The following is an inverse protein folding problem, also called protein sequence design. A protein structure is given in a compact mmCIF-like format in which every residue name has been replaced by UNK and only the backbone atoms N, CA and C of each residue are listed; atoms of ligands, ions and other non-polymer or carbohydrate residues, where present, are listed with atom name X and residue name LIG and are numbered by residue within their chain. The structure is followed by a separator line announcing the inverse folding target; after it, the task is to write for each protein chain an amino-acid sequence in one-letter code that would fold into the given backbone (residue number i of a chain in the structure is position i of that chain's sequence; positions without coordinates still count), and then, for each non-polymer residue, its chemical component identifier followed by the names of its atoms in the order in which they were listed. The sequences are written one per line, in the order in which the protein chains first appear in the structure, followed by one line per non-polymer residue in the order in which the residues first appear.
data_IF_522290928317
#
_entry.id   IF_522290928317
#
_cell.length_a   1.000
_cell.length_b   1.000
_cell.length_c   1.000
_cell.angle_alpha   90.00
_cell.angle_beta   90.00
_cell.angle_gamma   90.00
#
_symmetry.space_group_name_H-M   'P 1'
#
loop_
_entity.id
_entity.type
_entity.pdbx_description
1 polymer ?
#
# COMPACT_ATOMS: atom_id res chain seq x y z
N UNK A 1 -6.64 -35.84 -40.90
CA UNK A 1 -6.18 -34.21 -40.94
C UNK A 1 -6.50 -33.53 -39.59
N UNK A 2 -5.54 -33.60 -38.60
CA UNK A 2 -5.24 -33.24 -37.16
C UNK A 2 -5.06 -31.60 -37.20
N UNK A 3 -6.08 -31.24 -36.49
CA UNK A 3 -5.98 -29.59 -35.99
C UNK A 3 -4.97 -29.77 -35.23
N UNK A 4 -3.78 -28.95 -35.05
CA UNK A 4 -3.29 -28.88 -33.70
C UNK A 4 -3.63 -27.30 -33.44
N UNK A 5 -4.52 -26.91 -32.37
CA UNK A 5 -4.67 -25.95 -31.63
C UNK A 5 -3.70 -25.16 -30.89
N UNK A 6 -2.69 -24.36 -31.77
CA UNK A 6 -1.56 -23.61 -31.39
C UNK A 6 -2.25 -22.85 -30.25
N UNK A 7 -1.79 -23.22 -29.04
CA UNK A 7 -2.21 -21.92 -27.43
C UNK A 7 -1.30 -21.26 -27.82
N UNK A 8 -0.86 -20.14 -27.99
CA UNK A 8 -0.67 -18.68 -28.07
C UNK A 8 -0.51 -18.64 -26.55
N UNK A 9 0.57 -18.64 -25.46
CA UNK A 9 0.54 -18.11 -24.28
C UNK A 9 0.70 -16.93 -24.93
N UNK A 10 0.02 -15.64 -23.94
CA UNK A 10 0.24 -14.26 -24.05
C UNK A 10 1.25 -14.13 -22.86
N UNK A 11 2.78 -13.81 -23.24
CA UNK A 11 3.33 -13.46 -22.15
C UNK A 11 2.80 -12.26 -21.72
N UNK A 12 2.56 -12.27 -20.41
CA UNK A 12 2.25 -10.94 -19.31
C UNK A 12 3.54 -10.15 -19.08
N UNK A 13 3.43 -9.09 -20.12
CA UNK A 13 5.04 -8.74 -19.77
C UNK A 13 5.05 -7.64 -18.57
N UNK A 14 5.84 -8.99 -17.82
CA UNK A 14 6.53 -8.41 -16.45
C UNK A 14 6.78 -6.67 -16.55
N UNK A 15 6.05 -5.99 -16.07
CA UNK A 15 6.56 -4.43 -15.99
C UNK A 15 7.27 -4.71 -14.60
N UNK A 16 8.97 -4.35 -15.46
CA UNK A 16 9.87 -4.13 -14.50
C UNK A 16 9.83 -2.92 -13.72
N UNK A 17 9.58 -3.31 -12.69
CA UNK A 17 9.56 -1.54 -11.92
C UNK A 17 11.07 -1.29 -11.56
N UNK A 18 11.42 -0.26 -12.21
CA UNK A 18 12.58 0.04 -12.25
C UNK A 18 12.90 0.87 -10.55
N UNK A 19 13.90 0.17 -9.92
CA UNK A 19 13.98 1.20 -8.57
C UNK A 19 14.43 2.52 -8.69
N UNK A 20 13.83 3.43 -8.21
CA UNK A 20 14.20 4.92 -7.95
C UNK A 20 15.51 5.52 -7.79
N UNK A 21 15.88 6.18 -8.34
CA UNK A 21 17.14 6.45 -8.43
C UNK A 21 17.65 7.10 -6.89
N UNK A 22 18.59 6.51 -5.93
CA UNK A 22 18.98 6.89 -4.84
C UNK A 22 19.50 8.70 -4.67
N UNK A 23 19.25 8.80 -5.35
CA UNK A 23 19.76 10.50 -5.90
C UNK A 23 18.70 11.59 -5.79
N UNK A 24 17.45 10.98 -5.58
CA UNK A 24 16.15 11.41 -5.18
C UNK A 24 15.84 11.11 -3.53
N UNK A 25 16.27 10.43 -3.22
CA UNK A 25 16.10 10.20 -2.14
C UNK A 25 17.34 11.46 -1.14
N UNK A 26 18.29 11.45 -1.82
CA UNK A 26 19.57 12.34 -0.79
C UNK A 26 18.84 12.89 0.40
N UNK A 27 17.62 14.04 -0.39
CA UNK A 27 17.49 15.18 0.20
C UNK A 27 16.17 14.90 2.07
N UNK A 28 15.80 13.93 1.63
CA UNK A 28 15.23 12.86 2.77
C UNK A 28 15.79 12.19 3.59
N UNK A 29 16.92 11.82 3.14
CA UNK A 29 18.30 10.67 4.25
C UNK A 29 18.50 11.85 4.62
N UNK A 30 18.75 12.85 4.67
CA UNK A 30 19.43 14.37 5.52
C UNK A 30 18.66 14.32 6.84
N UNK A 31 17.43 14.06 6.64
CA UNK A 31 16.74 14.03 7.52
C UNK A 31 16.60 12.93 9.00
N UNK A 32 17.09 12.00 8.30
CA UNK A 32 17.52 10.49 9.02
C UNK A 32 18.13 10.79 9.66
N UNK A 33 17.63 10.80 11.74
CA UNK A 33 18.88 11.13 12.24
C UNK A 33 19.50 10.31 13.07
N UNK A 34 18.91 8.78 13.14
CA UNK A 34 20.09 7.70 13.52
C UNK A 34 19.13 6.40 12.75
N UNK A 35 19.96 5.40 12.45
CA UNK A 35 19.42 3.69 11.49
C UNK A 35 19.82 3.02 13.22
N UNK A 36 18.47 2.77 13.44
CA UNK A 36 18.71 2.01 14.44
C UNK A 36 16.97 0.59 13.76
N UNK A 37 17.61 -0.15 13.85
CA UNK A 37 16.41 -0.88 12.99
C UNK A 37 15.95 -2.20 14.09
N UNK A 38 14.85 -1.36 14.23
CA UNK A 38 13.45 -2.19 15.28
C UNK A 38 12.30 -2.68 14.47
N UNK A 39 12.07 -3.95 14.67
CA UNK A 39 11.28 -4.06 14.28
C UNK A 39 9.87 -4.17 15.44
N UNK A 40 8.46 -3.56 14.68
CA UNK A 40 7.37 -3.51 15.86
C UNK A 40 6.23 -3.42 15.18
N UNK A 41 5.22 -4.20 15.61
CA UNK A 41 3.83 -4.89 15.09
C UNK A 41 2.89 -3.99 15.30
N UNK A 42 2.30 -3.05 13.63
CA UNK A 42 1.22 -2.27 14.40
C UNK A 42 -0.19 -2.81 13.77
N UNK A 43 -1.10 -2.45 14.45
CA UNK A 43 -2.18 -2.66 13.91
C UNK A 43 -2.51 -1.90 12.62
N UNK A 44 -3.34 -2.03 11.65
CA UNK A 44 -3.61 -1.26 10.61
C UNK A 44 -4.64 -0.05 11.10
N UNK A 45 -5.27 -0.23 12.19
CA UNK A 45 -5.96 1.28 13.35
C UNK A 45 -4.81 2.32 13.84
N UNK A 46 -3.62 1.77 14.26
CA UNK A 46 -2.42 2.35 14.43
C UNK A 46 -1.89 3.26 13.26
N UNK A 47 -1.62 2.21 12.35
CA UNK A 47 -0.71 2.86 11.69
C UNK A 47 -2.14 3.87 10.59
N UNK A 48 -3.32 3.58 10.41
CA UNK A 48 -4.18 4.73 9.74
C UNK A 48 -3.91 5.94 10.65
N UNK A 49 -3.98 6.17 12.04
CA UNK A 49 -3.61 7.05 12.71
C UNK A 49 -2.61 7.89 12.77
N UNK A 50 -1.38 7.24 12.68
CA UNK A 50 0.05 7.64 11.97
C UNK A 50 -0.34 8.49 10.94
N UNK A 51 -0.61 7.97 9.89
CA UNK A 51 -1.02 8.52 8.85
C UNK A 51 -2.28 9.84 8.87
N UNK A 52 -3.06 9.49 9.51
CA UNK A 52 -3.96 11.24 9.74
C UNK A 52 -3.47 11.78 10.80
N UNK A 53 -2.26 12.02 11.51
CA UNK A 53 -1.37 12.94 12.17
C UNK A 53 -0.82 13.51 11.84
N UNK A 54 -0.20 12.92 10.34
CA UNK A 54 0.76 13.24 9.40
C UNK A 54 1.87 13.05 10.39
N UNK A 55 2.19 12.07 10.95
CA UNK A 55 3.38 11.31 11.82
C UNK A 55 4.23 10.51 10.72
N UNK A 56 2.92 9.70 9.85
CA UNK A 56 3.67 9.03 8.68
C UNK A 56 3.75 9.69 7.61
N UNK A 57 4.96 10.43 7.08
CA UNK A 57 5.37 11.60 5.81
C UNK A 57 4.89 10.37 4.28
N UNK A 58 3.93 10.73 3.98
CA UNK A 58 4.22 9.76 2.52
C UNK A 58 4.35 11.37 1.85
N UNK A 59 5.71 11.15 1.16
CA UNK A 59 6.47 12.43 0.35
C UNK A 59 5.55 12.70 -0.87
N UNK A 60 5.35 14.00 -0.80
CA UNK A 60 4.26 14.10 -2.61
C UNK A 60 5.02 14.19 -3.78
N UNK A 61 6.65 14.10 -3.61
CA UNK A 61 7.23 13.57 -4.40
C UNK A 61 7.63 12.47 -5.50
N UNK A 62 6.68 11.04 -4.64
CA UNK A 62 6.03 9.97 -5.07
C UNK A 62 5.15 10.17 -5.53
N UNK A 63 4.19 11.73 -5.64
CA UNK A 63 2.58 11.25 -6.31
C UNK A 63 2.56 10.93 -7.04
N UNK A 64 3.86 10.54 -8.18
CA UNK A 64 3.27 9.87 -10.01
C UNK A 64 3.04 8.88 -10.03
N UNK A 65 1.48 8.59 -9.81
CA UNK A 65 0.50 7.40 -10.24
C UNK A 65 0.82 6.72 -8.84
N UNK A 66 -0.52 6.35 -8.42
CA UNK A 66 -0.90 5.19 -7.98
C UNK A 66 -0.19 3.84 -8.65
N UNK A 67 0.64 3.51 -8.42
CA UNK A 67 1.40 2.41 -9.19
C UNK A 67 0.56 0.91 -9.08
N UNK A 68 -0.28 0.75 -7.84
CA UNK A 68 -1.07 -0.29 -7.67
C UNK A 68 -2.49 0.02 -8.51
N UNK A 69 -2.83 -1.38 -9.40
CA UNK A 69 -4.27 -1.34 -10.02
C UNK A 69 -5.42 -1.92 -8.80
N UNK A 70 -6.91 -1.31 -8.75
CA UNK A 70 -7.52 -1.87 -7.81
C UNK A 70 -7.53 -3.27 -7.87
N UNK A 71 -7.48 -4.18 -8.70
CA UNK A 71 -7.07 -5.31 -8.45
C UNK A 71 -5.97 -5.82 -7.16
N UNK A 72 -4.74 -5.28 -6.98
CA UNK A 72 -3.69 -5.48 -6.50
C UNK A 72 -4.00 -4.87 -5.23
N UNK A 73 -4.90 -4.02 -5.03
CA UNK A 73 -5.11 -2.84 -3.53
C UNK A 73 -5.62 -3.51 -3.37
N UNK A 74 -7.07 -4.45 -3.98
CA UNK A 74 -8.15 -5.40 -3.17
C UNK A 74 -7.96 -6.62 -2.70
N UNK A 75 -6.61 -7.51 -3.34
CA UNK A 75 -6.18 -8.80 -3.01
C UNK A 75 -5.12 -8.27 -1.54
N UNK A 76 -4.96 -6.81 -1.66
CA UNK A 76 -3.76 -6.45 -0.44
C UNK A 76 -4.28 -6.48 0.67
N UNK A 77 -5.80 -5.88 0.72
CA UNK A 77 -6.88 -5.71 1.68
C UNK A 77 -7.28 -7.29 1.98
N UNK A 78 -7.85 -8.13 1.32
CA UNK A 78 -7.76 -9.68 1.54
C UNK A 78 -6.77 -10.24 2.27
N UNK A 79 -5.22 -10.18 2.04
CA UNK A 79 -4.28 -10.46 2.82
C UNK A 79 -4.36 -10.37 4.50
N UNK A 80 -4.96 -8.63 4.63
CA UNK A 80 -4.75 -8.32 5.44
C UNK A 80 -6.32 -8.32 6.73
N UNK A 81 -7.26 -8.67 5.77
CA UNK A 81 -8.59 -9.43 6.47
C UNK A 81 -8.19 -10.67 6.90
N UNK A 82 -7.50 -11.54 6.20
CA UNK A 82 -7.41 -13.12 6.27
C UNK A 82 -6.21 -13.11 7.55
N UNK A 83 -5.58 -12.65 7.47
CA UNK A 83 -4.37 -12.34 8.63
C UNK A 83 -3.46 -12.98 7.61
N UNK A 84 -3.02 -13.11 6.15
CA UNK A 84 -2.04 -13.33 5.62
C UNK A 84 -0.62 -12.77 5.97
N UNK A 85 0.52 -13.46 6.22
CA UNK A 85 1.41 -12.31 6.17
C UNK A 85 2.24 -11.54 4.73
N UNK A 86 2.30 -10.47 5.40
CA UNK A 86 2.55 -9.55 3.98
C UNK A 86 3.79 -8.38 4.07
N UNK A 87 4.34 -8.41 2.71
CA UNK A 87 5.81 -7.81 3.36
C UNK A 87 5.77 -6.58 4.17
N UNK A 88 6.95 -6.40 4.93
CA UNK A 88 7.09 -5.19 6.25
C UNK A 88 7.14 -3.67 5.89
N UNK A 89 6.65 -2.85 6.19
CA UNK A 89 6.73 -1.58 5.91
C UNK A 89 8.07 -0.98 6.12
N UNK A 90 9.01 -0.30 5.75
CA UNK A 90 9.97 -0.05 6.54
C UNK A 90 10.20 1.58 6.43
N UNK A 91 10.24 1.77 7.53
CA UNK A 91 9.94 3.19 8.50
C UNK A 91 11.09 4.05 8.86
N UNK A 92 11.61 5.27 8.46
CA UNK A 92 13.04 5.86 8.87
C UNK A 92 12.30 6.80 10.26
N UNK A 93 13.14 7.28 11.30
CA UNK A 93 12.70 8.60 12.05
C UNK A 93 13.48 9.45 11.55
N UNK A 94 12.69 10.62 11.80
CA UNK A 94 13.27 12.21 11.27
C UNK A 94 13.76 12.46 12.16
N UNK A 95 14.61 13.59 12.25
CA UNK A 95 14.89 14.69 13.44
C UNK A 95 13.83 15.20 14.28
N UNK A 96 12.26 15.16 14.15
CA UNK A 96 11.21 15.53 14.70
C UNK A 96 10.80 14.37 15.23
N UNK A 97 10.82 14.72 16.62
CA UNK A 97 10.15 13.49 17.51
C UNK A 97 9.22 12.91 17.09
N UNK A 98 8.52 11.50 16.53
CA UNK A 98 7.17 10.85 16.58
C UNK A 98 7.15 11.18 14.94
N UNK A 99 8.11 11.41 14.22
CA UNK A 99 7.63 11.57 12.62
C UNK A 99 8.66 10.38 11.98
N UNK A 100 7.94 10.15 10.98
CA UNK A 100 8.47 8.85 10.16
C UNK A 100 8.56 9.32 8.95
N UNK A 101 9.57 8.81 7.99
CA UNK A 101 9.46 8.67 6.51
C UNK A 101 9.54 7.60 6.12
N UNK A 102 8.80 7.45 4.74
CA UNK A 102 8.32 5.82 4.20
C UNK A 102 10.07 5.35 3.13
N UNK A 103 10.17 4.34 3.50
CA UNK A 103 11.53 3.96 2.70
C UNK A 103 10.89 2.65 1.97
N UNK A 104 10.47 1.97 2.06
CA UNK A 104 9.56 0.82 1.64
C UNK A 104 7.77 0.88 2.24
N UNK A 105 6.92 0.35 1.17
CA UNK A 105 6.16 0.13 1.87
C UNK A 105 4.99 1.14 1.19
N UNK A 106 5.25 2.23 0.65
CA UNK A 106 4.09 3.19 0.54
C UNK A 106 2.83 2.98 -0.44
N UNK A 107 2.82 2.08 -1.19
CA UNK A 107 1.76 1.46 -1.48
C UNK A 107 0.56 0.94 -0.74
N UNK A 108 1.78 0.23 -0.25
CA UNK A 108 0.48 -0.65 1.15
C UNK A 108 -0.37 0.77 1.98
N UNK A 109 0.72 1.46 2.48
CA UNK A 109 0.09 2.67 2.96
C UNK A 109 -1.47 3.51 2.27
N UNK A 110 -0.97 3.78 1.56
CA UNK A 110 -2.01 4.63 0.36
C UNK A 110 -3.25 3.63 0.36
N UNK A 111 -2.71 2.11 0.15
CA UNK A 111 -3.80 1.73 0.32
C UNK A 111 -4.84 1.41 0.80
N UNK A 112 -4.26 1.14 2.59
CA UNK A 112 -4.58 1.08 3.47
C UNK A 112 -5.45 2.45 3.57
N UNK A 113 -5.02 3.87 3.68
CA UNK A 113 -5.41 5.23 3.55
C UNK A 113 -6.66 5.36 2.75
N UNK A 114 -6.64 5.15 1.59
CA UNK A 114 -7.76 4.67 0.72
C UNK A 114 -9.08 3.84 0.76
N UNK A 115 -8.83 2.69 1.12
CA UNK A 115 -9.59 1.59 1.41
C UNK A 115 -10.85 2.25 2.61
N UNK A 116 -9.93 2.23 3.64
CA UNK A 116 -10.88 3.56 4.91
C UNK A 116 -11.28 4.44 4.56
N UNK A 117 -11.44 4.93 3.60
CA UNK A 117 -12.50 6.08 2.73
C UNK A 117 -11.53 7.33 3.26
N UNK A 118 -10.81 7.50 4.41
CA UNK A 118 -9.92 8.75 4.87
C UNK A 118 -8.72 9.37 3.81
N UNK A 119 -8.76 10.45 3.47
CA UNK A 119 -7.63 10.99 2.76
C UNK A 119 -6.80 12.07 3.31
N UNK A 120 -5.74 12.00 2.88
CA UNK A 120 -4.46 13.38 3.24
C UNK A 120 -5.28 14.52 2.76
N UNK A 121 -4.98 15.80 3.25
CA UNK A 121 -4.86 17.16 2.31
C UNK A 121 -5.04 17.22 0.88
N UNK A 122 -3.62 15.84 0.66
CA UNK A 122 -3.06 16.43 -0.53
C UNK A 122 -2.99 15.37 -1.38
N UNK A 123 -3.80 13.60 -0.92
CA UNK A 123 -4.32 12.92 -1.39
C UNK A 123 -5.76 12.53 -2.23
N UNK A 124 -6.09 12.82 -3.06
CA UNK A 124 -7.57 12.69 -3.82
C UNK A 124 -7.94 11.79 -3.24
N UNK A 125 -9.47 11.84 -2.75
CA UNK A 125 -10.03 11.27 -2.01
C UNK A 125 -10.79 9.69 -2.90
N UNK A 126 -10.05 8.68 -3.00
CA UNK A 126 -10.79 7.44 -3.70
C UNK A 126 -10.31 6.43 -3.23
N UNK A 127 -11.71 6.32 -2.32
CA UNK A 127 -12.02 5.48 -1.60
C UNK A 127 -12.90 4.50 -2.75
N UNK A 128 -12.29 3.07 -2.39
CA UNK A 128 -12.73 1.79 -3.22
C UNK A 128 -13.53 1.44 -2.95
N UNK A 129 -14.32 0.17 -3.99
CA UNK A 129 -14.73 -1.16 -3.36
C UNK A 129 -13.93 -2.46 -4.28
N UNK A 130 -13.92 -3.37 -2.96
CA UNK A 130 -13.08 -4.39 -3.25
C UNK A 130 -13.45 -5.30 -4.53
N UNK A 131 -12.59 -5.58 -5.22
CA UNK A 131 -12.46 -6.22 -6.68
C UNK A 131 -11.86 -7.48 -6.64
N UNK A 132 -12.14 -8.61 -7.80
CA UNK A 132 -11.43 -9.66 -8.15
C UNK A 132 -10.79 -10.35 -7.17
N UNK A 133 -11.23 -10.51 -5.96
CA UNK A 133 -10.70 -11.40 -4.95
C UNK A 133 -10.64 -12.72 -5.04
N UNK A 134 -9.87 -13.47 -3.95
CA UNK A 134 -9.47 -14.80 -4.40
C UNK A 134 -10.41 -15.71 -3.65
N UNK A 135 -10.12 -15.19 -2.67
CA UNK A 135 -10.77 -16.11 -1.66
C UNK A 135 -12.07 -15.73 -0.94
N UNK A 136 -11.84 -14.16 -0.65
CA UNK A 136 -13.58 -13.67 -0.06
C UNK A 136 -14.59 -13.11 -0.89
N UNK A 137 -14.74 -14.18 -1.74
CA UNK A 137 -15.42 -13.40 -3.26
C UNK A 137 -17.22 -12.73 -2.19
N UNK A 138 -17.41 -12.77 -1.33
CA UNK A 138 -18.82 -12.36 -0.52
C UNK A 138 -18.42 -10.98 0.01
N UNK A 139 -17.37 -10.39 -0.48
CA UNK A 139 -16.65 -9.15 -0.04
C UNK A 139 -16.51 -8.24 -1.58
N UNK A 140 -16.50 -8.90 -2.14
CA UNK A 140 -16.40 -8.47 -3.64
C UNK A 140 -17.55 -7.10 -4.22
N UNK A 141 -17.28 -5.87 -4.37
CA UNK A 141 -18.10 -4.63 -4.60
C UNK A 141 -18.66 -3.91 -2.99
N UNK A 142 -18.06 -4.48 -2.03
CA UNK A 142 -17.98 -3.85 -0.79
C UNK A 142 -16.73 -3.05 -0.63
N UNK A 143 -17.40 -1.96 -0.09
CA UNK A 143 -16.39 -0.98 0.84
C UNK A 143 -16.27 -1.09 1.92
N UNK A 144 -14.94 -0.45 2.83
CA UNK A 144 -14.31 -0.55 4.49
C UNK A 144 -16.08 -0.03 4.99
N UNK A 145 -16.58 0.49 5.22
CA UNK A 145 -18.16 0.61 5.69
C UNK A 145 -19.17 -0.06 5.29
N UNK A 146 -19.11 -0.64 4.62
CA UNK A 146 -19.51 -1.96 4.38
C UNK A 146 -19.62 -3.00 5.08
N UNK A 147 -18.34 -3.36 4.95
CA UNK A 147 -17.60 -4.49 6.06
C UNK A 147 -17.20 -4.32 7.96
N UNK A 148 -17.26 -3.25 7.80
CA UNK A 148 -16.68 -2.57 9.25
C UNK A 148 -17.48 -3.07 10.17
N UNK A 149 -18.73 -3.74 10.13
CA UNK A 149 -19.68 -3.86 11.42
C UNK A 149 -19.24 -5.65 11.16
N UNK A 150 -18.53 -5.89 10.46
CA UNK A 150 -18.28 -7.27 10.22
C UNK A 150 -17.00 -7.60 10.81
N UNK A 151 -15.95 -6.90 11.04
CA UNK A 151 -14.89 -7.21 11.36
C UNK A 151 -15.13 -7.07 13.11
N UNK A 152 -15.00 -5.92 13.25
CA UNK A 152 -15.23 -5.96 14.89
C UNK A 152 -16.35 -5.96 16.03
#
# INVERSE_FOLDING_TARGET
MTNEEVIFFEEEEEQEIEPEPLSELIPELKQIREIVVSGSDWTTATILDQLIRNNIQLTPRFQRRDAWDITLKSRFIESLILGFPVPQIVLAATQEKGKFIVLDGKQRLLTILQFYGRSDKNIQNNAFALRNLEFRRDLIGKTYEDIRSDLF
#
